data_IF_738434565560
#
_entry.id   IF_738434565560
#
_cell.length_a   1.000
_cell.length_b   1.000
_cell.length_c   1.000
_cell.angle_alpha   90.00
_cell.angle_beta   90.00
_cell.angle_gamma   90.00
#
_symmetry.space_group_name_H-M   'P 1'
#
loop_
_entity.id
_entity.type
_entity.pdbx_description
1 polymer ?
#
# COMPACT_ATOMS: atom_id res chain seq x y z
N UNK A 1 17.02 -2.36 -39.20
CA UNK A 1 17.05 -3.23 -38.31
C UNK A 1 17.12 -2.17 -37.27
N UNK A 2 15.39 -1.83 -36.83
CA UNK A 2 15.22 -1.15 -36.16
C UNK A 2 14.98 -1.47 -34.64
N UNK A 3 15.68 -0.67 -34.02
CA UNK A 3 16.22 -1.20 -32.38
C UNK A 3 14.98 -0.24 -31.46
N UNK A 4 14.11 -1.19 -31.46
CA UNK A 4 12.51 -0.68 -31.13
C UNK A 4 13.17 -0.35 -29.49
N UNK A 5 13.27 0.46 -28.77
CA UNK A 5 13.51 1.24 -27.76
C UNK A 5 11.96 1.22 -26.78
N UNK A 6 11.78 0.19 -25.77
CA UNK A 6 10.69 0.47 -25.09
C UNK A 6 10.69 1.69 -24.15
N UNK A 7 9.51 2.44 -24.69
CA UNK A 7 9.07 3.77 -24.00
C UNK A 7 8.88 3.51 -22.38
N UNK A 8 9.26 4.01 -21.40
CA UNK A 8 8.99 4.19 -20.04
C UNK A 8 7.55 5.55 -20.32
N UNK A 9 6.69 5.10 -20.64
CA UNK A 9 5.46 5.88 -19.79
C UNK A 9 3.99 4.87 -20.03
N UNK A 10 4.19 4.46 -18.77
CA UNK A 10 2.69 3.67 -18.39
C UNK A 10 2.32 3.88 -17.11
N UNK A 11 1.19 4.97 -17.13
CA UNK A 11 1.02 5.10 -15.63
C UNK A 11 0.31 4.11 -14.93
N UNK A 12 0.93 3.88 -13.31
CA UNK A 12 1.08 2.69 -12.38
C UNK A 12 -0.61 2.35 -12.80
N UNK A 13 -1.58 1.15 -13.18
CA UNK A 13 -2.71 0.81 -13.32
C UNK A 13 -2.90 1.19 -11.74
N UNK A 14 -4.55 1.05 -11.52
CA UNK A 14 -5.44 0.98 -10.61
C UNK A 14 -5.03 -0.16 -9.76
N UNK A 15 -5.02 -1.17 -10.85
CA UNK A 15 -4.89 -2.59 -10.49
C UNK A 15 -3.47 -2.91 -9.71
N UNK A 16 -2.25 -2.35 -10.14
CA UNK A 16 -0.96 -2.48 -9.68
C UNK A 16 -0.76 -1.81 -8.31
N UNK A 17 -1.22 -0.05 -7.96
CA UNK A 17 -1.26 0.32 -6.95
C UNK A 17 -2.17 -0.61 -5.95
N UNK A 18 -3.30 -1.07 -6.33
CA UNK A 18 -3.97 -1.84 -5.23
C UNK A 18 -3.07 -3.20 -4.84
N UNK A 19 -2.39 -4.10 -5.96
CA UNK A 19 -1.55 -5.16 -6.00
C UNK A 19 -0.77 -4.77 -5.03
N UNK A 20 -0.05 -3.41 -4.97
CA UNK A 20 1.04 -3.04 -4.00
C UNK A 20 0.88 -2.66 -2.77
N UNK A 21 -0.70 -2.39 -2.42
CA UNK A 21 -1.08 -2.06 -0.94
C UNK A 21 -1.60 -3.05 -0.20
N UNK A 22 -1.90 -4.45 -0.99
CA UNK A 22 -1.88 -5.45 -0.17
C UNK A 22 -0.91 -6.35 -0.01
N UNK A 23 -0.21 -6.10 -0.88
CA UNK A 23 1.21 -7.16 -0.10
C UNK A 23 1.50 -6.43 0.45
N UNK A 24 1.87 -4.90 0.98
CA UNK A 24 2.51 -4.39 2.29
C UNK A 24 1.62 -4.32 2.87
N UNK A 25 0.41 -4.83 2.78
CA UNK A 25 -0.61 -4.95 4.03
C UNK A 25 -0.20 -6.55 5.20
N UNK A 26 0.15 -7.39 3.58
CA UNK A 26 0.67 -8.52 3.78
C UNK A 26 1.81 -8.62 4.78
N UNK A 27 2.61 -7.51 4.63
CA UNK A 27 4.16 -7.47 4.90
C UNK A 27 5.35 -7.94 4.28
N UNK A 28 4.48 -8.56 3.02
CA UNK A 28 6.03 -8.63 1.77
C UNK A 28 5.95 -7.25 1.07
N UNK A 29 6.60 -6.32 2.07
CA UNK A 29 6.80 -4.88 1.78
C UNK A 29 8.20 -5.41 0.44
N UNK A 30 8.49 -5.33 -0.17
CA UNK A 30 9.73 -5.01 -1.02
C UNK A 30 10.50 -4.46 -0.86
N UNK A 31 12.64 -4.44 -0.51
CA UNK A 31 13.18 -3.56 -0.38
C UNK A 31 12.91 -2.44 -1.60
N UNK A 32 12.35 -2.15 -3.35
CA UNK A 32 12.29 -1.35 -4.09
C UNK A 32 11.59 -0.63 -3.37
N UNK A 33 10.39 -1.08 -2.66
CA UNK A 33 9.20 -0.01 -2.47
C UNK A 33 9.92 0.58 -1.07
N UNK A 34 10.66 0.00 -0.50
CA UNK A 34 11.43 0.35 1.06
C UNK A 34 12.21 1.32 0.85
N UNK A 35 12.97 1.55 -0.32
CA UNK A 35 14.03 2.29 -0.82
C UNK A 35 13.39 3.94 -1.49
N UNK A 36 12.36 3.24 -2.17
CA UNK A 36 11.33 4.59 -3.02
C UNK A 36 11.20 5.09 -1.69
N UNK A 37 10.27 4.62 -1.06
CA UNK A 37 9.43 5.55 0.58
C UNK A 37 10.43 5.81 1.25
N UNK A 38 11.47 5.67 1.48
CA UNK A 38 12.44 6.35 2.41
C UNK A 38 13.03 7.08 1.85
N UNK A 39 13.62 7.48 0.58
CA UNK A 39 14.55 8.00 -0.04
C UNK A 39 13.58 9.41 -0.44
N UNK A 40 11.94 9.34 -1.11
CA UNK A 40 11.26 10.43 -1.70
C UNK A 40 10.10 10.84 -0.35
N UNK A 41 9.70 9.60 -0.10
CA UNK A 41 8.47 9.73 0.98
C UNK A 41 9.21 10.48 2.74
N UNK A 42 8.03 11.57 3.42
CA UNK A 42 8.34 12.34 4.32
C UNK A 42 7.74 10.78 5.52
N UNK A 43 8.60 10.56 6.32
CA UNK A 43 8.13 9.69 7.23
C UNK A 43 6.85 9.92 8.34
N UNK A 44 6.34 10.89 8.71
CA UNK A 44 5.14 11.70 8.84
C UNK A 44 3.82 11.06 7.79
N UNK A 45 4.03 10.82 6.86
CA UNK A 45 2.89 10.11 5.92
C UNK A 45 2.86 8.66 6.16
N UNK A 46 4.01 7.89 6.55
CA UNK A 46 3.77 6.49 6.90
C UNK A 46 2.95 6.72 8.37
N UNK A 47 3.56 7.05 8.84
CA UNK A 47 2.68 7.29 10.59
C UNK A 47 1.28 7.29 10.33
N UNK A 48 0.72 8.76 9.36
CA UNK A 48 -0.66 8.78 9.67
C UNK A 48 -1.38 7.92 8.80
N UNK A 49 -0.52 7.39 7.39
CA UNK A 49 -1.64 5.94 6.89
C UNK A 49 -1.60 5.04 8.10
N UNK A 50 -0.46 4.19 8.55
CA UNK A 50 -0.17 3.43 9.69
C UNK A 50 -1.36 3.37 10.25
N UNK A 51 -1.61 5.04 11.23
CA UNK A 51 -2.71 4.98 12.34
C UNK A 51 -3.73 4.86 11.75
N UNK A 52 -4.12 5.31 10.34
CA UNK A 52 -5.71 5.27 9.38
C UNK A 52 -6.16 3.72 9.74
N UNK A 53 -5.14 3.04 9.00
CA UNK A 53 -5.34 1.74 8.91
C UNK A 53 -5.88 1.16 10.25
N UNK A 54 -4.79 0.89 11.23
CA UNK A 54 -5.16 0.61 12.60
C UNK A 54 -6.41 1.05 13.38
N UNK A 55 -6.36 1.78 13.10
CA UNK A 55 -7.96 2.66 13.81
C UNK A 55 -9.09 2.08 12.95
N UNK A 56 -8.99 2.12 11.28
CA UNK A 56 -9.62 1.31 10.83
C UNK A 56 -10.11 -0.23 10.78
N UNK A 57 -9.12 -1.02 10.89
CA UNK A 57 -9.03 -2.36 11.46
C UNK A 57 -9.44 -2.63 12.83
N UNK A 58 -9.21 -1.58 13.82
CA UNK A 58 -9.64 -1.90 15.12
C UNK A 58 -11.52 -1.87 15.39
N UNK A 59 -11.96 -0.73 14.09
CA UNK A 59 -12.93 -0.18 14.16
C UNK A 59 -14.00 -1.60 13.34
N UNK A 60 -13.62 -2.23 12.27
CA UNK A 60 -13.72 -3.12 11.73
C UNK A 60 -13.96 -4.64 12.46
N UNK A 61 -12.82 -4.78 13.14
CA UNK A 61 -12.82 -5.37 14.65
C UNK A 61 -14.13 -5.27 15.73
N UNK A 62 -14.18 -4.25 16.38
CA UNK A 62 -15.66 -3.69 16.91
C UNK A 62 -16.78 -4.41 16.34
N UNK A 63 -16.95 -4.01 15.16
CA UNK A 63 -17.85 -3.95 14.68
C UNK A 63 -18.39 -5.44 14.61
N UNK A 64 -17.20 -6.46 14.12
CA UNK A 64 -17.40 -7.73 14.13
C UNK A 64 -18.09 -8.29 15.25
N UNK A 65 -17.60 -8.02 16.57
CA UNK A 65 -17.79 -8.45 17.91
C UNK A 65 -19.35 -8.30 18.15
N UNK A 66 -19.66 -7.05 18.10
CA UNK A 66 -20.69 -6.19 18.03
C UNK A 66 -21.74 -7.07 17.59
N UNK A 67 -21.40 -7.80 15.81
CA UNK A 67 -22.26 -8.28 15.43
C UNK A 67 -22.58 -9.97 15.68
N UNK A 68 -21.50 -10.04 16.58
CA UNK A 68 -21.57 -11.84 16.51
C UNK A 68 -21.80 -11.89 17.82
N UNK A 69 -21.88 -10.98 18.68
CA UNK A 69 -22.11 -11.11 20.37
C UNK A 69 -23.56 -10.24 20.38
N UNK A 70 -24.73 -10.23 20.07
CA UNK A 70 -25.72 -9.44 20.25
C UNK A 70 -27.13 -9.91 21.25
#
# INVERSE_FOLDING_TARGET
>A
MTESEPRDEDSLTLTQVGASVLAAGFGVQSKENKRRDFTRGKPVQFIIVGVFFTATLMAALIGVVNWVLP
#
